data_IF_796907101587
#
_entry.id   IF_796907101587
#
_cell.length_a   1.000
_cell.length_b   1.000
_cell.length_c   1.000
_cell.angle_alpha   90.00
_cell.angle_beta   90.00
_cell.angle_gamma   90.00
#
_symmetry.space_group_name_H-M   'P 1'
#
loop_
_entity.id
_entity.type
_entity.pdbx_description
1 polymer ?
#
# COMPACT_ATOMS: atom_id res chain seq x y z
N UNK A 1 6.75 0.09 -45.01
CA UNK A 1 6.03 1.20 -44.06
C UNK A 1 4.88 0.95 -44.68
N UNK A 2 3.85 0.58 -43.65
CA UNK A 2 2.43 1.32 -43.20
C UNK A 2 1.64 0.88 -42.29
N UNK A 3 1.27 1.71 -41.31
CA UNK A 3 0.89 1.70 -40.04
C UNK A 3 0.19 0.97 -39.24
N UNK A 4 0.06 0.34 -38.52
CA UNK A 4 -1.11 -0.35 -37.41
C UNK A 4 -1.79 1.06 -37.01
N UNK A 5 -2.63 1.46 -36.85
CA UNK A 5 -4.13 2.32 -36.15
C UNK A 5 -4.33 1.22 -34.69
N UNK A 6 -3.99 1.15 -33.52
CA UNK A 6 -4.67 0.99 -32.65
C UNK A 6 -5.79 1.85 -32.11
N UNK A 7 -7.35 1.50 -32.47
CA UNK A 7 -8.10 1.32 -32.08
C UNK A 7 -8.35 1.75 -30.39
N UNK A 8 -8.38 3.13 -30.10
CA UNK A 8 -8.75 3.73 -28.95
C UNK A 8 -10.29 3.39 -27.70
N UNK A 9 -10.42 1.86 -27.43
CA UNK A 9 -11.97 1.97 -26.80
C UNK A 9 -11.97 2.82 -25.91
N UNK A 10 -12.67 3.89 -25.54
CA UNK A 10 -13.22 4.69 -24.74
C UNK A 10 -14.26 4.28 -23.65
N UNK A 11 -13.78 4.03 -22.37
CA UNK A 11 -14.86 3.30 -21.75
C UNK A 11 -15.91 4.40 -21.49
N UNK A 12 -17.42 3.82 -21.27
CA UNK A 12 -18.99 5.02 -21.51
C UNK A 12 -19.08 4.45 -20.52
N UNK A 13 -19.34 4.62 -19.29
CA UNK A 13 -19.63 4.34 -18.27
C UNK A 13 -21.76 4.75 -17.81
N UNK A 14 -22.41 5.23 -19.29
CA UNK A 14 -23.62 5.42 -19.77
C UNK A 14 -24.29 4.12 -20.27
N UNK A 15 -23.45 3.33 -20.28
CA UNK A 15 -24.23 1.94 -21.04
C UNK A 15 -24.55 0.81 -19.92
N UNK A 16 -24.63 1.25 -18.72
CA UNK A 16 -24.95 0.01 -17.91
C UNK A 16 -26.89 0.23 -17.26
N UNK A 17 -27.42 0.10 -18.46
CA UNK A 17 -29.22 0.48 -18.36
C UNK A 17 -29.28 -1.27 -17.56
N UNK A 18 -29.95 -0.77 -16.98
CA UNK A 18 -30.27 -1.74 -15.63
C UNK A 18 -31.89 -2.12 -15.88
N UNK A 19 -31.99 -2.83 -16.29
CA UNK A 19 -33.71 -3.79 -17.05
C UNK A 19 -34.24 -4.11 -15.58
N UNK A 20 -34.82 -3.55 -15.07
CA UNK A 20 -35.97 -3.26 -13.69
C UNK A 20 -36.82 -4.55 -14.84
N UNK A 21 -36.28 -5.69 -14.60
CA UNK A 21 -37.27 -7.31 -14.80
C UNK A 21 -38.76 -7.00 -13.39
N UNK A 22 -39.52 -6.92 -14.26
CA UNK A 22 -41.27 -6.75 -13.46
C UNK A 22 -41.53 -8.33 -12.54
N UNK A 23 -42.12 -7.76 -11.30
CA UNK A 23 -42.19 -8.72 -10.41
C UNK A 23 -43.58 -9.80 -11.00
N UNK A 24 -43.30 -11.05 -11.27
CA UNK A 24 -44.31 -11.96 -11.71
C UNK A 24 -44.30 -13.06 -10.05
N UNK A 25 -45.80 -12.88 -9.53
CA UNK A 25 -46.49 -13.28 -8.35
C UNK A 25 -46.59 -14.68 -8.16
N UNK A 26 -46.39 -15.15 -7.11
CA UNK A 26 -47.43 -16.53 -6.07
C UNK A 26 -46.94 -17.57 -6.41
N UNK A 27 -45.94 -18.09 -5.69
CA UNK A 27 -46.38 -19.23 -4.98
C UNK A 27 -45.35 -19.73 -3.38
N UNK A 28 -46.56 -19.88 -2.63
CA UNK A 28 -46.62 -19.97 -1.75
C UNK A 28 -45.27 -21.32 -1.00
N UNK A 29 -45.02 -21.11 -0.47
CA UNK A 29 -44.12 -22.07 0.50
C UNK A 29 -42.92 -23.13 0.59
N UNK A 30 -42.17 -22.80 1.13
CA UNK A 30 -41.11 -23.71 2.04
C UNK A 30 -39.99 -23.45 2.58
N UNK A 31 -39.34 -23.49 3.76
CA UNK A 31 -37.94 -23.95 4.54
C UNK A 31 -37.18 -22.34 4.47
N UNK A 32 -36.73 -21.71 5.64
CA UNK A 32 -35.59 -20.91 5.92
C UNK A 32 -34.56 -22.02 5.98
N UNK A 33 -34.11 -22.46 5.45
CA UNK A 33 -32.35 -22.69 5.35
C UNK A 33 -31.49 -21.85 4.70
N UNK A 34 -31.37 -21.26 5.73
CA UNK A 34 -30.41 -20.17 5.56
C UNK A 34 -29.03 -20.73 5.04
N UNK A 35 -29.07 -20.67 3.75
CA UNK A 35 -27.33 -20.90 3.20
C UNK A 35 -26.57 -19.79 3.22
N UNK A 36 -25.97 -19.24 4.24
CA UNK A 36 -24.59 -18.98 4.19
C UNK A 36 -24.11 -19.83 3.00
N UNK A 37 -23.66 -19.12 2.10
CA UNK A 37 -22.37 -19.50 1.23
C UNK A 37 -21.66 -19.28 1.40
N UNK A 38 -20.92 -20.88 1.86
CA UNK A 38 -19.29 -20.13 2.16
C UNK A 38 -18.76 -19.68 1.54
N UNK A 39 -17.68 -18.37 1.68
CA UNK A 39 -17.13 -17.96 0.60
C UNK A 39 -16.28 -18.84 -0.35
N UNK A 40 -15.76 -18.85 -1.45
CA UNK A 40 -15.03 -19.99 -1.76
C UNK A 40 -13.58 -19.55 -1.38
N UNK A 41 -13.40 -20.99 -1.02
CA UNK A 41 -12.32 -20.79 -0.22
C UNK A 41 -10.74 -20.57 -1.21
N UNK A 42 -10.26 -19.09 -1.09
CA UNK A 42 -9.08 -18.91 -2.38
C UNK A 42 -8.46 -19.91 -1.55
N UNK A 43 -7.92 -20.35 -2.86
CA UNK A 43 -6.99 -21.41 -2.80
C UNK A 43 -5.67 -20.41 -2.60
N UNK A 44 -5.24 -20.02 -1.75
CA UNK A 44 -3.68 -19.39 -2.05
C UNK A 44 -2.60 -19.66 -2.56
N UNK A 45 -2.43 -19.17 -3.76
CA UNK A 45 -1.41 -19.46 -4.92
C UNK A 45 -0.49 -18.72 -3.88
N UNK A 46 0.24 -19.48 -4.34
CA UNK A 46 1.81 -19.79 -3.83
C UNK A 46 2.26 -18.17 -4.62
N UNK A 47 3.13 -17.25 -3.83
CA UNK A 47 4.02 -16.11 -4.03
C UNK A 47 5.10 -16.78 -4.76
N UNK A 48 5.34 -16.36 -5.83
CA UNK A 48 6.97 -16.95 -6.42
C UNK A 48 7.69 -16.12 -5.81
N UNK A 49 9.00 -16.45 -5.67
CA UNK A 49 9.91 -15.58 -4.37
C UNK A 49 10.51 -14.57 -5.50
N UNK A 50 10.24 -14.27 -6.62
CA UNK A 50 10.76 -13.24 -6.79
C UNK A 50 9.66 -11.90 -6.65
N UNK A 51 8.76 -12.22 -6.47
CA UNK A 51 7.82 -11.44 -6.36
C UNK A 51 7.32 -11.28 -4.55
N UNK A 52 7.38 -11.86 -3.82
CA UNK A 52 8.01 -12.08 -2.62
C UNK A 52 9.34 -11.13 -2.17
N UNK A 53 10.27 -10.85 -2.71
CA UNK A 53 11.38 -10.55 -2.57
C UNK A 53 11.04 -9.00 -3.05
N UNK A 54 10.25 -8.76 -3.98
CA UNK A 54 10.05 -7.54 -4.66
C UNK A 54 9.21 -6.98 -3.54
N UNK A 55 8.51 -7.39 -3.07
CA UNK A 55 7.14 -6.83 -1.58
C UNK A 55 8.35 -6.56 -0.85
N UNK A 56 9.59 -7.35 -0.01
CA UNK A 56 10.52 -7.15 0.91
C UNK A 56 11.55 -5.86 0.17
N UNK A 57 11.62 -5.92 -0.48
CA UNK A 57 12.29 -4.55 -0.80
C UNK A 57 10.94 -2.83 -0.89
N UNK A 58 10.10 -3.41 -1.22
CA UNK A 58 9.17 -2.46 -0.99
C UNK A 58 9.11 -1.96 0.46
N UNK A 59 9.01 -3.00 1.32
CA UNK A 59 8.45 -3.08 2.85
C UNK A 59 10.12 -2.05 3.70
N UNK A 60 11.21 -2.20 3.17
CA UNK A 60 12.45 -2.26 3.20
C UNK A 60 11.83 0.22 2.64
N UNK A 61 11.80 -0.17 1.54
CA UNK A 61 11.66 1.37 1.15
C UNK A 61 10.71 1.89 1.87
N UNK A 62 9.60 1.54 1.84
CA UNK A 62 8.80 2.37 3.38
C UNK A 62 9.22 2.38 4.67
N UNK A 63 9.63 1.55 5.09
CA UNK A 63 10.16 1.83 6.03
C UNK A 63 11.72 3.01 6.46
N UNK A 64 12.67 2.76 5.20
CA UNK A 64 13.29 4.31 5.46
C UNK A 64 12.46 5.17 5.18
N UNK A 65 11.72 5.56 4.45
CA UNK A 65 10.76 6.91 3.89
C UNK A 65 9.77 7.13 5.03
N UNK A 66 9.77 5.99 5.85
CA UNK A 66 8.81 6.55 7.28
C UNK A 66 9.62 7.02 8.34
N UNK A 67 10.92 6.85 8.31
CA UNK A 67 12.18 7.39 9.28
C UNK A 67 12.80 8.67 8.73
N UNK A 68 13.36 8.95 7.46
CA UNK A 68 13.72 10.04 6.85
C UNK A 68 12.50 10.98 6.61
N UNK A 69 11.22 10.78 6.73
CA UNK A 69 10.09 11.76 6.98
C UNK A 69 9.91 11.53 8.06
N UNK A 70 10.37 11.28 9.36
CA UNK A 70 10.13 12.26 10.81
C UNK A 70 10.66 13.16 11.09
N UNK A 71 9.75 14.29 12.23
CA UNK A 71 10.10 15.69 12.73
C UNK A 71 11.33 15.06 13.28
N UNK A 72 11.82 14.00 14.15
CA UNK A 72 12.97 13.84 14.70
C UNK A 72 14.25 13.60 13.75
N UNK A 73 14.04 13.33 12.68
CA UNK A 73 15.55 13.20 11.99
C UNK A 73 15.92 15.12 11.11
N UNK A 74 14.51 15.87 10.89
CA UNK A 74 14.17 17.12 10.49
C UNK A 74 15.18 17.81 11.56
N UNK A 75 14.83 17.23 13.16
CA UNK A 75 15.01 18.04 14.04
C UNK A 75 16.75 17.75 14.19
N UNK A 76 16.66 16.64 14.34
CA UNK A 76 18.90 16.09 14.28
C UNK A 76 19.17 17.16 13.23
N UNK A 77 18.76 17.12 11.82
CA UNK A 77 19.83 17.50 10.72
C UNK A 77 19.84 18.98 11.49
N UNK A 78 18.66 19.69 12.01
CA UNK A 78 18.63 21.59 11.49
C UNK A 78 19.86 21.64 12.86
N UNK A 79 19.71 20.63 14.20
CA UNK A 79 20.37 20.98 14.91
C UNK A 79 22.00 20.17 14.39
N UNK A 80 22.17 19.90 13.63
CA UNK A 80 23.99 19.48 13.57
C UNK A 80 24.25 20.58 12.51
N UNK A 81 23.47 21.10 11.78
CA UNK A 81 23.52 22.19 10.47
C UNK A 81 24.02 23.03 11.67
N UNK A 82 23.41 23.55 13.05
CA UNK A 82 23.13 24.60 13.75
C UNK A 82 24.41 24.96 14.40
N UNK A 83 24.97 23.96 14.55
CA UNK A 83 26.48 23.37 15.20
C UNK A 83 27.91 24.00 14.59
N UNK A 84 28.39 25.21 15.82
CA UNK A 84 29.47 26.05 15.00
C UNK A 84 30.85 25.15 15.27
N UNK A 85 31.06 24.37 15.98
CA UNK A 85 32.04 23.11 16.16
C UNK A 85 32.25 21.59 16.34
N UNK A 86 32.67 20.59 16.29
CA UNK A 86 32.94 19.37 16.18
C UNK A 86 32.73 18.92 17.85
N UNK A 87 32.63 19.80 18.73
CA UNK A 87 32.43 19.41 20.28
C UNK A 87 30.76 19.50 20.26
N UNK A 88 29.59 20.48 19.32
CA UNK A 88 28.78 20.64 19.71
C UNK A 88 28.09 19.79 18.65
N UNK A 89 28.63 19.22 17.63
CA UNK A 89 28.29 18.51 16.26
C UNK A 89 27.95 16.86 17.44
N UNK A 90 28.73 16.72 18.30
CA UNK A 90 29.89 15.37 18.62
C UNK A 90 28.43 15.75 19.79
N UNK A 91 28.06 16.48 20.74
CA UNK A 91 26.92 16.45 21.58
C UNK A 91 25.38 16.15 21.17
N UNK A 92 25.45 16.54 19.72
CA UNK A 92 24.07 16.37 18.92
C UNK A 92 23.52 15.38 18.59
N UNK A 93 25.17 14.33 18.18
CA UNK A 93 25.06 13.06 17.84
C UNK A 93 24.73 12.19 19.16
N UNK A 94 25.40 12.92 20.59
CA UNK A 94 24.81 12.09 21.79
C UNK A 94 23.36 11.91 21.95
N UNK A 95 23.18 13.60 21.71
CA UNK A 95 21.69 13.55 22.28
C UNK A 95 20.35 12.98 21.60
N UNK A 96 21.22 12.88 20.32
CA UNK A 96 19.78 11.93 19.28
C UNK A 96 20.42 10.41 18.64
N UNK A 97 21.32 10.04 19.83
CA UNK A 97 21.49 8.72 19.29
C UNK A 97 20.88 7.83 19.10
N UNK A 98 19.40 8.24 19.48
CA UNK A 98 18.05 6.83 19.47
C UNK A 98 17.68 6.86 17.50
N UNK A 99 18.15 8.05 17.15
CA UNK A 99 17.48 8.02 15.78
C UNK A 99 19.22 6.96 14.61
N UNK A 100 20.18 7.25 15.52
CA UNK A 100 21.48 6.18 14.95
C UNK A 100 20.58 4.79 14.68
N UNK A 101 20.38 4.45 15.77
CA UNK A 101 20.33 2.77 16.29
C UNK A 101 18.99 3.02 15.16
N UNK A 102 17.99 3.84 15.41
CA UNK A 102 16.61 3.44 14.67
C UNK A 102 16.80 3.21 13.07
N UNK A 103 17.85 3.98 12.45
CA UNK A 103 18.56 3.81 11.18
C UNK A 103 19.28 2.74 10.78
N UNK A 104 20.25 2.13 11.59
CA UNK A 104 21.03 0.84 11.32
C UNK A 104 20.18 -0.28 11.94
N UNK A 105 18.88 -0.44 12.23
CA UNK A 105 17.96 -1.43 12.43
C UNK A 105 16.84 -1.49 11.41
N UNK A 106 16.96 -0.67 10.49
CA UNK A 106 15.97 -0.69 8.92
C UNK A 106 16.91 -1.71 7.91
#
# INVERSE_FOLDING_TARGET
>A
MRTHTRAHRKWDPDQVEIKDEEQDRDRVGHSVISRYKRPPSVRSVPIPDSAAAFAADIQTVMSVLRVIKSSEIAEFARDIRSSRNNEEKLFVLVKHHHLLVKLESI
#
